data_IF_600883384150
#
_entry.id   IF_600883384150
#
_cell.length_a   1.000
_cell.length_b   1.000
_cell.length_c   1.000
_cell.angle_alpha   90.00
_cell.angle_beta   90.00
_cell.angle_gamma   90.00
#
_symmetry.space_group_name_H-M   'P 1'
#
loop_
_entity.id
_entity.type
_entity.pdbx_description
1 polymer ?
#
# COMPACT_ATOMS: atom_id res chain seq x y z
N UNK A 1 -13.77 22.66 7.19
CA UNK A 1 -14.40 21.54 6.05
C UNK A 1 -15.15 22.62 5.13
N UNK A 2 -15.05 22.38 3.87
CA UNK A 2 -15.91 23.34 3.30
C UNK A 2 -16.67 22.43 2.67
N UNK A 3 -17.91 22.49 3.09
CA UNK A 3 -19.85 22.26 2.76
C UNK A 3 -19.55 22.26 1.44
N UNK A 4 -18.95 22.39 0.45
CA UNK A 4 -19.55 22.62 -0.79
C UNK A 4 -18.69 21.97 -2.22
N UNK A 5 -17.42 21.58 -1.21
CA UNK A 5 -16.67 20.52 -2.40
C UNK A 5 -17.31 19.57 -2.97
N UNK A 6 -18.52 19.10 -3.35
CA UNK A 6 -19.23 18.34 -4.60
C UNK A 6 -18.50 17.46 -5.39
N UNK A 7 -17.92 18.52 -5.78
CA UNK A 7 -17.87 18.25 -7.54
C UNK A 7 -16.05 17.47 -7.40
N UNK A 8 -14.89 17.76 -5.87
CA UNK A 8 -14.10 17.11 -5.84
C UNK A 8 -14.49 15.57 -5.09
N UNK A 9 -14.92 15.33 -4.64
CA UNK A 9 -15.71 14.36 -3.76
C UNK A 9 -16.12 13.42 -5.54
N UNK A 10 -17.08 13.37 -6.04
CA UNK A 10 -17.58 12.74 -7.50
C UNK A 10 -16.20 12.48 -7.97
N UNK A 11 -15.31 13.42 -8.27
CA UNK A 11 -14.30 12.94 -8.95
C UNK A 11 -13.27 11.73 -8.22
N UNK A 12 -13.15 11.70 -6.98
CA UNK A 12 -12.18 10.78 -6.46
C UNK A 12 -13.48 9.52 -6.40
N UNK A 13 -14.49 9.85 -5.98
CA UNK A 13 -15.25 8.63 -6.40
C UNK A 13 -15.38 8.00 -7.40
N UNK A 14 -15.35 8.83 -8.41
CA UNK A 14 -14.93 8.18 -10.12
C UNK A 14 -13.33 7.40 -10.25
N UNK A 15 -12.83 7.80 -9.33
CA UNK A 15 -11.26 7.16 -9.19
C UNK A 15 -11.45 6.26 -8.66
N UNK A 16 -11.76 6.04 -7.58
CA UNK A 16 -11.91 5.13 -6.69
C UNK A 16 -12.99 3.50 -7.06
N UNK A 17 -13.90 4.06 -7.85
CA UNK A 17 -14.64 2.91 -8.53
C UNK A 17 -13.62 2.11 -9.55
N UNK A 18 -12.94 3.16 -10.81
CA UNK A 18 -11.99 2.71 -11.23
C UNK A 18 -11.09 1.76 -10.82
N UNK A 19 -10.36 1.94 -9.65
CA UNK A 19 -9.34 1.39 -9.09
C UNK A 19 -9.95 -0.10 -8.47
N UNK A 20 -11.49 0.15 -7.82
CA UNK A 20 -12.34 -0.92 -7.41
C UNK A 20 -12.71 -2.10 -8.66
N UNK A 21 -12.56 -1.66 -9.83
CA UNK A 21 -13.08 -2.57 -11.52
C UNK A 21 -11.77 -3.37 -11.08
N UNK A 22 -10.40 -2.64 -10.97
CA UNK A 22 -8.93 -3.62 -11.40
C UNK A 22 -8.81 -3.78 -9.65
N UNK A 23 -9.07 -4.01 -8.92
CA UNK A 23 -8.89 -4.61 -7.53
C UNK A 23 -8.09 -5.09 -7.33
N UNK A 24 -8.05 -6.45 -7.92
CA UNK A 24 -7.25 -7.92 -7.66
C UNK A 24 -5.80 -7.38 -8.53
N UNK A 25 -5.85 -6.39 -9.22
CA UNK A 25 -4.60 -6.13 -10.29
C UNK A 25 -3.95 -5.00 -9.49
N UNK A 26 -4.52 -4.28 -8.80
CA UNK A 26 -4.18 -2.78 -8.28
C UNK A 26 -3.29 -3.54 -6.88
N UNK A 27 -4.00 -4.19 -6.12
CA UNK A 27 -3.69 -4.74 -4.56
C UNK A 27 -2.17 -5.98 -4.95
N UNK A 28 -2.42 -6.53 -5.85
CA UNK A 28 -1.50 -7.19 -6.84
C UNK A 28 0.17 -6.22 -6.83
N UNK A 29 0.07 -5.74 -7.38
CA UNK A 29 0.86 -4.57 -8.31
C UNK A 29 1.15 -3.91 -7.20
N UNK A 30 0.41 -3.56 -6.09
CA UNK A 30 1.09 -2.20 -4.65
C UNK A 30 2.06 -3.51 -3.95
N UNK A 31 1.04 -4.66 -3.56
CA UNK A 31 1.91 -5.66 -2.69
C UNK A 31 3.44 -6.09 -3.07
N UNK A 32 3.37 -6.29 -4.56
CA UNK A 32 4.58 -6.71 -5.04
C UNK A 32 5.51 -5.57 -5.16
N UNK A 33 5.25 -4.46 -4.97
CA UNK A 33 5.88 -3.23 -5.21
C UNK A 33 6.19 -3.21 -3.72
N UNK A 34 5.94 -3.09 -2.63
CA UNK A 34 5.94 -3.22 -1.40
C UNK A 34 7.02 -4.23 -0.98
N UNK A 35 6.58 -5.49 -1.23
CA UNK A 35 7.83 -6.50 -1.45
C UNK A 35 9.41 -6.02 -1.56
N UNK A 36 9.39 -5.59 -3.35
CA UNK A 36 10.62 -5.60 -4.12
C UNK A 36 11.25 -4.25 -3.13
N UNK A 37 10.73 -3.30 -2.45
CA UNK A 37 11.08 -2.09 -1.91
C UNK A 37 11.61 -2.27 -0.36
N UNK A 38 10.79 -3.42 0.25
CA UNK A 38 10.67 -3.40 1.85
C UNK A 38 11.30 -4.61 2.68
N UNK A 39 11.22 -5.69 1.85
CA UNK A 39 11.93 -7.03 2.12
C UNK A 39 13.15 -7.07 2.57
N UNK A 40 13.97 -6.45 2.02
CA UNK A 40 15.61 -6.33 2.67
C UNK A 40 15.74 -5.83 4.44
N UNK A 41 14.33 -4.66 4.72
CA UNK A 41 14.23 -4.15 5.61
C UNK A 41 13.50 -5.03 6.60
N UNK A 42 12.48 -5.56 6.17
CA UNK A 42 11.87 -6.84 7.06
C UNK A 42 12.56 -8.07 7.40
N UNK A 43 13.33 -8.35 6.64
CA UNK A 43 14.66 -8.72 6.76
C UNK A 43 15.67 -8.71 7.98
N UNK A 44 15.59 -7.44 8.28
CA UNK A 44 16.64 -6.50 9.24
C UNK A 44 16.09 -6.65 10.63
N UNK A 45 14.74 -6.34 10.81
CA UNK A 45 13.58 -6.09 11.84
C UNK A 45 13.01 -7.58 12.48
N UNK A 46 14.02 -9.22 11.64
CA UNK A 46 13.00 -10.12 12.20
C UNK A 46 14.11 -10.13 13.07
N UNK A 47 13.37 -10.92 14.52
CA UNK A 47 14.38 -11.64 15.70
C UNK A 47 14.94 -12.43 15.69
N UNK A 48 14.80 -13.44 14.27
CA UNK A 48 15.99 -13.96 14.31
C UNK A 48 17.00 -14.14 12.39
N UNK A 49 17.73 -15.15 12.42
CA UNK A 49 18.15 -14.91 11.08
C UNK A 49 17.60 -16.29 10.28
N UNK A 50 16.78 -17.04 11.28
CA UNK A 50 16.06 -18.51 10.94
C UNK A 50 14.43 -17.69 10.28
N UNK A 51 14.37 -16.11 11.31
CA UNK A 51 12.28 -15.99 10.39
C UNK A 51 12.96 -14.97 9.35
N UNK A 52 14.21 -14.34 9.73
CA UNK A 52 14.63 -13.58 8.17
C UNK A 52 14.92 -13.98 7.36
N UNK A 53 15.64 -15.32 7.16
CA UNK A 53 15.61 -16.23 5.77
C UNK A 53 13.75 -16.60 4.82
N UNK A 54 13.37 -16.55 5.91
CA UNK A 54 11.47 -17.21 5.66
C UNK A 54 11.28 -15.83 5.22
N UNK A 55 11.31 -14.54 5.04
CA UNK A 55 10.99 -13.40 4.36
C UNK A 55 11.93 -13.21 3.34
N UNK A 56 11.01 -13.90 2.30
CA UNK A 56 11.10 -13.12 0.75
C UNK A 56 9.85 -12.55 0.14
N UNK A 57 10.86 -11.79 -1.01
CA UNK A 57 9.84 -11.16 -1.84
C UNK A 57 8.39 -11.79 -1.35
N UNK A 58 8.06 -13.05 -2.18
CA UNK A 58 6.91 -13.62 -2.13
C UNK A 58 6.26 -13.69 -0.87
N UNK A 59 7.21 -14.17 0.00
CA UNK A 59 6.11 -14.29 1.40
C UNK A 59 6.04 -12.92 1.94
N UNK A 60 6.44 -12.39 1.89
CA UNK A 60 5.87 -10.86 2.11
C UNK A 60 5.00 -10.22 1.63
N UNK A 61 5.40 -10.01 0.22
CA UNK A 61 3.77 -9.81 -0.90
C UNK A 61 2.50 -10.09 0.00
N UNK A 62 2.41 -11.43 -0.15
CA UNK A 62 1.58 -12.33 0.76
C UNK A 62 1.06 -12.21 2.18
N UNK A 63 2.19 -11.72 2.91
CA UNK A 63 1.60 -11.60 4.22
C UNK A 63 0.90 -10.02 4.62
N UNK A 64 1.23 -9.16 3.65
CA UNK A 64 0.92 -7.75 3.63
C UNK A 64 -0.59 -7.86 2.99
N UNK A 65 -1.32 -7.06 3.91
CA UNK A 65 -3.23 -7.17 3.09
C UNK A 65 -3.64 -5.56 3.45
N UNK A 66 -3.98 -5.27 2.34
CA UNK A 66 -4.65 -3.50 2.05
C UNK A 66 -5.59 -3.60 3.38
N UNK A 67 -5.52 -2.45 4.26
CA UNK A 67 -6.24 -1.98 5.82
C UNK A 67 -7.04 -1.07 5.12
N UNK A 68 -6.35 0.00 4.32
CA UNK A 68 -7.33 1.15 4.08
C UNK A 68 -6.14 1.84 2.49
N UNK A 69 -7.35 2.60 2.44
CA UNK A 69 -7.04 3.66 0.93
C UNK A 69 -7.50 4.54 0.96
N UNK A 70 -6.67 5.75 0.90
CA UNK A 70 -7.04 7.32 1.02
C UNK A 70 -7.19 7.73 -0.82
N UNK A 71 -8.10 8.86 -1.47
CA UNK A 71 -7.68 9.23 -2.61
C UNK A 71 -8.26 10.21 -2.75
N UNK A 72 -7.37 10.87 -3.26
CA UNK A 72 -8.08 12.66 -3.72
C UNK A 72 -8.72 12.85 -4.82
N UNK A 73 -8.87 14.21 -5.06
CA UNK A 73 -9.76 14.77 -5.98
C UNK A 73 -8.71 14.96 -7.12
N UNK A 74 -7.19 14.69 -7.00
CA UNK A 74 -6.48 14.82 -8.38
C UNK A 74 -6.17 13.27 -8.64
N UNK A 75 -6.69 12.29 -8.16
CA UNK A 75 -6.07 10.54 -8.23
C UNK A 75 -5.31 10.45 -7.96
N UNK A 76 -4.43 11.06 -7.19
CA UNK A 76 -3.44 10.50 -6.10
C UNK A 76 -4.19 9.33 -4.97
N UNK A 77 -3.39 8.90 -4.47
CA UNK A 77 -3.98 7.99 -3.45
C UNK A 77 -2.46 7.39 -2.58
N UNK A 78 -2.83 6.99 -1.03
CA UNK A 78 -1.66 6.37 -0.29
C UNK A 78 -2.74 5.13 -0.13
N UNK A 79 -2.48 4.13 -0.02
CA UNK A 79 -2.82 2.85 0.63
C UNK A 79 -2.05 1.69 1.69
N UNK A 80 -2.67 1.77 3.19
CA UNK A 80 -2.14 1.82 4.03
C UNK A 80 -1.98 -0.32 3.97
N UNK A 81 -1.46 -1.08 4.26
CA UNK A 81 -1.35 -2.22 4.49
C UNK A 81 -0.87 -2.72 6.17
N UNK A 82 -1.73 -4.08 6.41
CA UNK A 82 -1.07 -4.22 7.50
C UNK A 82 0.01 -5.29 7.34
N UNK A 83 1.13 -5.65 7.74
CA UNK A 83 2.04 -6.52 7.42
C UNK A 83 2.43 -7.68 8.46
N UNK A 84 1.52 -8.27 8.92
CA UNK A 84 1.06 -9.88 9.64
C UNK A 84 2.61 -9.23 10.67
N UNK A 85 2.69 -7.96 11.87
CA UNK A 85 3.65 -7.79 12.65
C UNK A 85 4.95 -7.76 12.40
N UNK A 86 5.13 -7.55 11.21
CA UNK A 86 6.73 -7.60 10.43
C UNK A 86 7.70 -6.51 10.94
N UNK A 87 7.09 -5.24 10.99
CA UNK A 87 7.29 -3.32 11.31
C UNK A 87 6.92 -3.49 12.95
N UNK A 88 6.28 -4.32 13.67
CA UNK A 88 5.58 -4.23 15.07
C UNK A 88 4.38 -3.14 14.92
N UNK A 89 4.23 -2.12 15.30
CA UNK A 89 3.80 -1.09 15.62
C UNK A 89 3.76 -0.06 14.61
N UNK A 90 4.08 -0.17 13.23
CA UNK A 90 4.50 0.21 12.32
C UNK A 90 3.35 -0.26 11.10
N UNK A 91 2.83 0.66 10.42
CA UNK A 91 2.49 0.64 8.84
C UNK A 91 3.09 0.54 7.69
N UNK A 92 2.94 -0.43 6.43
CA UNK A 92 3.33 0.04 5.34
C UNK A 92 2.18 0.82 4.32
N UNK A 93 3.12 2.22 3.86
CA UNK A 93 2.07 2.83 3.37
C UNK A 93 2.93 3.18 1.71
N UNK A 94 1.62 2.36 0.66
CA UNK A 94 2.19 2.67 -0.40
C UNK A 94 1.61 3.61 -1.27
N UNK A 95 2.01 4.98 -2.28
CA UNK A 95 1.91 6.18 -2.75
C UNK A 95 1.95 5.78 -4.11
N UNK A 96 0.27 6.55 -4.79
CA UNK A 96 0.64 6.41 -6.33
C UNK A 96 -0.16 7.35 -6.75
N UNK A 97 -0.38 7.17 -8.45
CA UNK A 97 -2.27 8.21 -8.71
C UNK A 97 -1.96 7.15 -9.75
N UNK A 98 -3.46 7.18 -10.26
CA UNK A 98 -3.84 6.56 -11.46
C UNK A 98 -2.95 6.67 -12.72
N UNK A 99 -2.46 8.03 -13.01
CA UNK A 99 -1.17 8.61 -14.34
C UNK A 99 0.00 7.68 -14.33
N UNK A 100 0.45 7.83 -13.28
CA UNK A 100 1.73 7.45 -12.55
C UNK A 100 2.17 6.32 -12.18
N UNK A 101 1.11 5.38 -11.79
CA UNK A 101 1.19 4.09 -11.19
C UNK A 101 1.54 4.37 -9.53
N UNK A 102 2.02 3.36 -9.21
CA UNK A 102 3.05 3.23 -7.69
C UNK A 102 3.67 3.90 -8.08
N UNK A 103 4.66 4.61 -6.89
CA UNK A 103 5.43 5.73 -7.19
C UNK A 103 6.42 5.22 -6.16
N UNK A 104 5.69 5.26 -4.52
CA UNK A 104 6.32 4.78 -3.20
C UNK A 104 5.75 3.97 -2.36
N UNK A 105 6.82 3.05 -1.67
CA UNK A 105 6.39 2.63 -0.74
C UNK A 105 7.13 2.06 0.40
N UNK A 106 7.03 3.26 1.45
CA UNK A 106 7.45 3.64 2.84
C UNK A 106 6.98 2.82 4.19
N UNK A 107 7.58 2.49 5.03
CA UNK A 107 6.94 2.41 6.47
C UNK A 107 6.76 4.07 7.36
N UNK A 108 5.72 3.46 7.89
CA UNK A 108 5.00 4.89 8.71
C UNK A 108 4.24 4.24 10.05
N UNK A 109 4.20 5.20 10.94
CA UNK A 109 4.43 5.10 12.23
C UNK A 109 4.80 5.98 13.47
#
# INVERSE_FOLDING_TARGET
VDKDNKSGITKAKKYIKSMILEQEKWDKDMRLFAAKKLTKLACEWAESEEEAVKITEESFAKRITLSLICMTSGGSFSAYFDDDDIFFDHSITVCGSQKKGIVSADIEG
#
